data_IF_226297739242
#
_entry.id   IF_226297739242
#
_cell.length_a   1.000
_cell.length_b   1.000
_cell.length_c   1.000
_cell.angle_alpha   90.00
_cell.angle_beta   90.00
_cell.angle_gamma   90.00
#
_symmetry.space_group_name_H-M   'P 1'
#
loop_
_entity.id
_entity.type
_entity.pdbx_description
1 polymer ?
#
# COMPACT_ATOMS: atom_id res chain seq x y z
N UNK A 1 -16.31 -12.10 20.68
CA UNK A 1 -15.07 -11.80 19.47
C UNK A 1 -14.81 -10.27 20.09
N UNK A 2 -13.02 -9.86 20.65
CA UNK A 2 -13.36 -8.45 20.99
C UNK A 2 -13.44 -7.30 19.86
N UNK A 3 -13.88 -6.41 20.76
CA UNK A 3 -14.45 -4.90 19.72
C UNK A 3 -13.37 -4.25 19.44
N UNK A 4 -12.58 -4.81 17.90
CA UNK A 4 -11.24 -3.31 17.87
C UNK A 4 -12.15 -2.15 17.07
N UNK A 5 -12.10 -1.24 17.68
CA UNK A 5 -12.56 -0.09 17.27
C UNK A 5 -12.79 0.40 15.60
N UNK A 6 -14.46 0.14 15.53
CA UNK A 6 -14.67 0.48 14.33
C UNK A 6 -14.59 2.09 14.34
N UNK A 7 -13.87 2.62 13.32
CA UNK A 7 -14.05 4.07 12.81
C UNK A 7 -15.27 4.75 12.01
N UNK A 8 -15.89 4.86 12.81
CA UNK A 8 -17.37 5.70 11.65
C UNK A 8 -17.15 6.33 10.64
N UNK A 9 -16.03 7.45 10.70
CA UNK A 9 -15.73 8.25 9.68
C UNK A 9 -14.70 8.07 9.35
N UNK A 10 -14.02 8.93 8.55
CA UNK A 10 -12.63 9.13 8.37
C UNK A 10 -12.17 10.70 8.34
N UNK A 11 -11.22 11.14 8.89
CA UNK A 11 -11.10 12.42 9.26
C UNK A 11 -12.34 13.30 10.03
N UNK A 12 -13.09 12.76 10.70
CA UNK A 12 -13.72 13.93 11.32
C UNK A 12 -14.93 14.23 10.48
N UNK A 13 -15.01 14.29 9.01
CA UNK A 13 -15.79 14.81 8.26
C UNK A 13 -16.20 13.69 7.19
N UNK A 14 -15.27 12.99 6.80
CA UNK A 14 -15.43 12.32 5.31
C UNK A 14 -16.66 10.54 5.95
N UNK A 15 -17.38 10.07 4.55
CA UNK A 15 -17.74 8.84 4.81
C UNK A 15 -16.58 7.94 4.49
N UNK A 16 -16.90 6.66 4.89
CA UNK A 16 -15.86 5.60 5.14
C UNK A 16 -15.13 5.15 3.59
N UNK A 17 -16.16 5.23 2.45
CA UNK A 17 -16.39 4.89 1.16
C UNK A 17 -15.57 6.25 0.29
N UNK A 18 -15.91 7.15 1.27
CA UNK A 18 -14.89 8.46 0.19
C UNK A 18 -13.62 8.50 0.68
N UNK A 19 -13.34 8.15 1.81
CA UNK A 19 -12.27 8.00 2.75
C UNK A 19 -11.34 6.80 1.68
N UNK A 20 -12.20 5.27 1.51
CA UNK A 20 -10.97 4.37 0.82
C UNK A 20 -11.12 4.76 -0.55
N UNK A 21 -12.22 5.75 -1.61
CA UNK A 21 -11.44 5.91 -2.66
C UNK A 21 -10.51 7.40 -2.48
N UNK A 22 -10.50 7.92 -1.82
CA UNK A 22 -9.03 9.06 -1.81
C UNK A 22 -7.94 8.22 -1.41
N UNK A 23 -7.83 6.84 -0.42
CA UNK A 23 -6.71 6.07 -0.46
C UNK A 23 -6.23 5.68 -1.31
N UNK A 24 -7.45 4.86 -2.21
CA UNK A 24 -7.04 4.04 -3.66
C UNK A 24 -6.14 5.48 -4.76
N UNK A 25 -6.21 6.41 -5.14
CA UNK A 25 -5.87 7.75 -5.67
C UNK A 25 -4.65 8.15 -5.50
N UNK A 26 -4.34 8.10 -4.19
CA UNK A 26 -3.44 8.64 -3.27
C UNK A 26 -2.38 7.46 -3.85
N UNK A 27 -2.80 6.28 -3.73
CA UNK A 27 -1.81 5.12 -3.44
C UNK A 27 -1.29 4.95 -5.26
N UNK A 28 -2.19 5.14 -5.59
CA UNK A 28 -2.33 5.21 -7.59
C UNK A 28 -0.94 6.25 -7.94
N UNK A 29 -1.24 7.77 -7.06
CA UNK A 29 -0.40 8.71 -7.89
C UNK A 29 0.76 8.06 -7.51
N UNK A 30 1.01 7.56 -5.83
CA UNK A 30 2.27 7.62 -5.52
C UNK A 30 3.22 6.66 -6.16
N UNK A 31 2.49 5.57 -6.48
CA UNK A 31 2.98 4.25 -7.37
C UNK A 31 3.23 4.91 -8.91
N UNK A 32 2.59 6.01 -9.21
CA UNK A 32 2.81 6.51 -10.18
C UNK A 32 4.23 7.24 -10.28
N UNK A 33 4.23 8.10 -9.53
CA UNK A 33 5.39 8.95 -9.15
C UNK A 33 6.85 8.23 -8.84
N UNK A 34 6.40 7.14 -8.07
CA UNK A 34 7.63 5.98 -7.87
C UNK A 34 7.97 5.62 -9.64
N UNK A 35 6.99 4.91 -10.25
CA UNK A 35 6.99 4.45 -11.34
C UNK A 35 8.07 5.36 -12.25
N UNK A 36 7.67 6.68 -12.31
CA UNK A 36 8.19 7.58 -13.35
C UNK A 36 9.96 7.81 -12.62
N UNK A 37 10.28 7.80 -11.67
CA UNK A 37 11.26 8.14 -10.62
C UNK A 37 12.35 6.86 -10.79
N UNK A 38 12.18 5.53 -11.05
CA UNK A 38 12.58 4.29 -11.22
C UNK A 38 13.10 4.46 -12.99
N UNK A 39 12.10 4.71 -13.51
CA UNK A 39 12.33 4.98 -15.04
C UNK A 39 13.48 5.73 -15.75
N UNK A 40 13.60 7.20 -14.76
CA UNK A 40 14.31 7.83 -14.88
C UNK A 40 15.74 7.61 -14.19
N UNK A 41 15.98 7.22 -13.26
CA UNK A 41 17.07 6.40 -12.72
C UNK A 41 17.77 5.09 -13.35
N UNK A 42 17.43 4.27 -14.09
CA UNK A 42 17.49 3.38 -15.28
C UNK A 42 18.01 4.17 -16.41
N UNK A 43 17.47 5.37 -16.75
CA UNK A 43 17.70 6.15 -17.77
C UNK A 43 19.24 6.63 -17.26
N UNK A 44 19.41 7.31 -16.33
CA UNK A 44 20.42 8.19 -15.59
C UNK A 44 21.82 7.21 -15.40
N UNK A 45 21.09 5.91 -14.72
CA UNK A 45 22.14 4.95 -15.07
C UNK A 45 23.26 4.46 -16.13
N UNK A 46 22.23 4.31 -17.32
CA UNK A 46 22.68 3.59 -18.49
C UNK A 46 23.62 4.95 -19.12
N UNK A 47 23.04 5.84 -19.00
CA UNK A 47 23.68 7.27 -19.92
C UNK A 47 25.04 7.69 -18.71
N UNK A 48 25.32 6.91 -17.49
CA UNK A 48 26.76 7.21 -17.21
C UNK A 48 27.40 5.64 -16.43
N UNK A 49 26.86 4.59 -17.25
CA UNK A 49 27.77 3.55 -17.44
C UNK A 49 28.46 3.54 -19.07
N UNK A 50 30.10 3.65 -18.80
CA UNK A 50 30.48 2.49 -19.52
C UNK A 50 30.80 1.48 -18.35
N UNK A 51 31.03 0.62 -18.31
CA UNK A 51 30.94 -0.74 -18.10
C UNK A 51 30.53 -1.00 -16.43
N UNK A 52 29.92 -1.71 -16.03
CA UNK A 52 30.24 -3.41 -15.21
C UNK A 52 29.32 -3.52 -14.21
N UNK A 53 28.33 -2.74 -13.43
CA UNK A 53 27.54 -3.35 -12.78
C UNK A 53 26.44 -4.15 -13.02
N UNK A 54 26.54 -4.93 -13.32
CA UNK A 54 24.83 -6.07 -13.17
C UNK A 54 24.23 -6.51 -12.59
N UNK A 55 24.45 -6.35 -11.46
CA UNK A 55 23.36 -6.58 -10.10
C UNK A 55 22.38 -4.88 -10.01
N UNK A 56 23.06 -3.93 -10.37
CA UNK A 56 22.08 -2.63 -10.15
C UNK A 56 20.94 -2.81 -11.25
N UNK A 57 20.97 -3.18 -12.74
CA UNK A 57 20.01 -3.15 -13.60
C UNK A 57 19.10 -4.57 -12.70
N UNK A 58 19.27 -5.50 -12.53
CA UNK A 58 18.45 -6.46 -11.61
C UNK A 58 17.46 -5.78 -10.79
N UNK A 59 18.11 -4.93 -10.14
CA UNK A 59 17.37 -4.66 -8.76
C UNK A 59 16.44 -3.22 -9.31
N UNK A 60 16.70 -2.40 -10.12
CA UNK A 60 15.80 -1.59 -10.88
C UNK A 60 14.35 -2.17 -11.39
N UNK A 61 14.99 -3.41 -12.13
CA UNK A 61 13.38 -3.83 -12.87
C UNK A 61 12.93 -4.46 -12.15
N UNK A 62 13.19 -5.25 -11.16
CA UNK A 62 12.69 -6.01 -9.92
C UNK A 62 11.80 -4.95 -9.40
N UNK A 63 12.33 -3.72 -8.63
CA UNK A 63 11.57 -2.06 -8.70
C UNK A 63 10.39 -1.90 -9.25
N UNK A 64 10.73 -1.72 -10.79
CA UNK A 64 9.15 -1.41 -11.77
C UNK A 64 8.43 -2.23 -11.65
N UNK A 65 8.70 -3.88 -11.55
CA UNK A 65 7.81 -4.56 -11.32
C UNK A 65 7.20 -4.43 -10.35
N UNK A 66 7.47 -4.70 -8.91
CA UNK A 66 7.10 -4.46 -7.96
C UNK A 66 6.11 -2.83 -7.83
N UNK A 67 6.17 -1.61 -8.38
CA UNK A 67 5.72 -0.86 -8.52
C UNK A 67 4.17 -0.72 -9.44
N UNK A 68 4.54 -1.17 -10.40
CA UNK A 68 3.40 -1.58 -11.38
C UNK A 68 2.58 -2.51 -10.57
N UNK A 69 3.12 -3.78 -9.89
CA UNK A 69 1.68 -4.87 -9.37
C UNK A 69 1.48 -4.10 -8.42
N UNK A 70 1.62 -3.14 -7.44
CA UNK A 70 1.21 -2.45 -6.19
C UNK A 70 0.55 -1.29 -6.86
N UNK A 71 0.83 -0.72 -8.02
CA UNK A 71 -0.33 -0.31 -8.64
C UNK A 71 -1.86 -0.52 -9.16
N UNK A 72 -1.47 -2.13 -9.85
CA UNK A 72 -2.91 -2.97 -9.79
C UNK A 72 -3.59 -2.98 -8.78
N UNK A 73 -2.75 -3.35 -7.72
CA UNK A 73 -3.63 -3.50 -6.37
C UNK A 73 -4.06 -2.36 -5.90
N UNK A 74 -3.20 -1.17 -6.05
CA UNK A 74 -4.62 0.36 -5.54
C UNK A 74 -5.69 0.40 -6.65
N UNK A 75 -5.36 -0.02 -7.90
CA UNK A 75 -6.61 -0.45 -9.45
C UNK A 75 -7.39 -0.76 -8.32
N UNK A 76 -7.30 -2.01 -8.04
CA UNK A 76 -8.13 -3.02 -7.92
C UNK A 76 -8.92 -2.58 -6.43
N UNK A 77 -8.15 -1.75 -5.63
CA UNK A 77 -9.14 -0.91 -4.23
C UNK A 77 -10.36 -0.29 -5.10
N UNK A 78 -9.94 0.80 -5.77
CA UNK A 78 -10.41 1.34 -6.59
C UNK A 78 -12.18 0.87 -7.14
N UNK A 79 -11.73 -0.03 -8.15
CA UNK A 79 -12.40 -0.71 -8.56
C UNK A 79 -13.75 -1.82 -7.63
N UNK A 80 -12.64 -2.50 -6.42
CA UNK A 80 -13.71 -2.94 -5.53
C UNK A 80 -15.06 -1.91 -4.29
N UNK A 81 -14.03 -0.52 -4.57
CA UNK A 81 -15.04 0.34 -3.88
C UNK A 81 -16.06 0.68 -4.91
N UNK A 82 -15.74 0.84 -6.27
CA UNK A 82 -16.86 1.58 -7.14
C UNK A 82 -17.87 0.34 -7.85
N UNK A 83 -17.48 -0.90 -7.62
CA UNK A 83 -18.60 -2.16 -7.53
C UNK A 83 -19.01 -2.55 -6.52
N UNK A 84 -18.77 -2.31 -5.52
CA UNK A 84 -19.01 -2.50 -3.98
C UNK A 84 -18.57 -4.32 -4.06
N UNK A 85 -17.45 -4.59 -4.60
CA UNK A 85 -16.92 -5.87 -4.48
C UNK A 85 -16.10 -5.95 -3.67
N UNK A 86 -16.72 -6.58 -2.79
CA UNK A 86 -15.73 -7.58 -1.02
C UNK A 86 -14.46 -7.57 -1.25
N UNK A 87 -14.50 -9.05 -2.52
CA UNK A 87 -13.36 -9.76 -3.23
C UNK A 87 -11.89 -9.00 -3.17
N UNK A 88 -12.37 -7.65 -3.98
CA UNK A 88 -10.89 -6.99 -4.03
C UNK A 88 -10.46 -6.05 -2.92
N UNK A 89 -11.49 -5.53 -2.04
CA UNK A 89 -10.81 -5.01 -1.06
C UNK A 89 -10.54 -5.78 0.10
N UNK A 90 -10.81 -6.95 0.33
CA UNK A 90 -10.22 -8.23 1.19
C UNK A 90 -8.78 -8.35 0.73
N UNK A 91 -8.63 -8.34 -0.59
CA UNK A 91 -7.54 -8.96 -1.87
C UNK A 91 -6.34 -7.60 -1.00
N UNK A 92 -6.72 -6.13 -1.28
CA UNK A 92 -6.24 -5.29 -0.97
C UNK A 92 -5.20 -5.41 0.63
N UNK A 93 -6.50 -5.18 1.13
CA UNK A 93 -6.00 -5.46 2.48
C UNK A 93 -4.93 -6.58 3.08
N UNK A 94 -5.76 -7.55 2.75
CA UNK A 94 -4.34 -9.04 2.54
C UNK A 94 -3.20 -8.44 2.56
N UNK A 95 -2.97 -7.65 1.12
CA UNK A 95 -1.44 -7.69 0.82
C UNK A 95 -1.14 -5.92 1.24
N UNK A 96 -1.74 -5.33 1.73
CA UNK A 96 -1.48 -3.94 2.62
C UNK A 96 -0.48 -4.32 4.20
N UNK A 97 -1.32 -5.82 4.39
CA UNK A 97 -1.14 -6.41 5.89
C UNK A 97 0.06 -7.00 5.53
N UNK A 98 0.50 -7.34 4.60
CA UNK A 98 1.55 -8.13 4.23
C UNK A 98 2.94 -7.25 4.38
N UNK A 99 2.75 -6.25 3.86
CA UNK A 99 3.50 -4.89 3.28
C UNK A 99 4.11 -4.47 4.75
N UNK A 100 2.55 -4.18 5.62
CA UNK A 100 3.39 -3.89 6.97
C UNK A 100 4.08 -4.57 7.52
N UNK A 101 4.07 -5.83 7.48
CA UNK A 101 4.85 -6.50 8.52
C UNK A 101 6.37 -6.75 7.70
N UNK A 102 6.50 -6.49 6.26
CA UNK A 102 7.74 -6.29 6.09
C UNK A 102 8.52 -4.72 5.91
N UNK A 103 7.95 -3.86 6.42
CA UNK A 103 8.34 -2.60 6.86
C UNK A 103 8.70 -2.63 8.34
N UNK A 104 7.99 -3.72 9.03
CA UNK A 104 8.56 -3.52 10.57
C UNK A 104 9.51 -4.39 10.51
N UNK A 105 9.83 -5.69 9.59
CA UNK A 105 11.38 -6.13 9.65
C UNK A 105 12.39 -5.48 9.12
N UNK A 106 12.26 -4.18 7.96
CA UNK A 106 12.78 -3.23 7.47
C UNK A 106 13.70 -1.87 8.92
N UNK A 107 12.50 -1.91 9.48
CA UNK A 107 12.60 -0.74 11.05
C UNK A 107 13.58 -1.75 11.46
N UNK A 108 13.73 -2.81 11.74
CA UNK A 108 14.66 -3.05 12.84
C UNK A 108 15.96 -3.22 12.10
N UNK A 109 16.34 -3.47 10.65
CA UNK A 109 17.46 -3.36 10.08
C UNK A 109 17.90 -2.11 10.17
N UNK A 110 16.97 -1.07 9.91
CA UNK A 110 17.57 0.27 10.31
C UNK A 110 17.69 1.31 11.65
N UNK A 111 17.38 0.15 12.32
CA UNK A 111 17.71 1.07 13.49
C UNK A 111 19.19 -0.11 14.23
N UNK A 112 19.36 -0.91 13.56
CA UNK A 112 20.88 -1.45 13.71
C UNK A 112 21.68 -0.64 13.19
N UNK A 113 21.61 -0.29 11.80
CA UNK A 113 22.29 0.66 11.22
C UNK A 113 22.10 2.28 11.85
N UNK A 114 21.95 2.67 12.99
CA UNK A 114 21.99 3.96 13.44
C UNK A 114 21.21 5.23 12.69
N UNK A 115 20.54 4.79 11.85
CA UNK A 115 20.44 5.70 10.79
C UNK A 115 18.63 6.65 11.16
N UNK A 116 18.67 7.91 12.42
CA UNK A 116 18.03 8.35 12.61
C UNK A 116 17.03 9.01 11.73
N UNK A 117 17.23 9.55 10.40
CA UNK A 117 16.62 9.82 9.98
C UNK A 117 15.48 8.81 8.89
N UNK A 118 16.27 7.87 9.21
CA UNK A 118 15.37 6.56 8.62
C UNK A 118 14.26 5.90 9.43
N UNK A 119 14.57 5.85 10.98
CA UNK A 119 14.15 5.61 12.12
C UNK A 119 12.54 6.21 11.69
N UNK A 120 12.87 7.64 12.06
CA UNK A 120 11.51 9.07 11.90
C UNK A 120 10.81 8.79 10.83
N UNK A 121 11.64 8.75 9.40
CA UNK A 121 10.47 8.59 8.26
C UNK A 121 9.83 6.85 8.22
N UNK A 122 10.16 5.85 8.95
CA UNK A 122 9.68 5.00 8.62
C UNK A 122 8.73 5.03 9.12
N UNK A 123 8.46 4.89 10.79
CA UNK A 123 7.42 5.31 11.58
C UNK A 123 6.53 6.18 11.37
N UNK A 124 6.89 7.19 10.84
CA UNK A 124 5.75 8.25 10.06
C UNK A 124 4.83 7.33 8.94
N UNK A 125 5.61 6.64 7.95
CA UNK A 125 4.70 5.85 7.15
C UNK A 125 4.23 4.32 7.94
N UNK A 126 4.53 3.77 8.48
CA UNK A 126 3.87 2.94 9.42
C UNK A 126 2.77 3.22 9.83
N UNK A 127 2.83 4.27 10.53
CA UNK A 127 1.52 5.05 11.44
C UNK A 127 0.63 5.21 10.05
N UNK A 128 1.13 5.68 9.01
CA UNK A 128 -0.23 6.48 7.84
C UNK A 128 -0.52 4.89 7.35
N UNK A 129 0.45 4.04 7.21
CA UNK A 129 0.03 3.13 6.65
C UNK A 129 -0.78 1.82 7.69
N UNK A 130 -1.14 1.82 9.31
CA UNK A 130 -1.98 1.34 9.67
C UNK A 130 -3.12 2.39 9.96
N UNK A 131 -3.35 3.76 9.43
CA UNK A 131 -3.91 4.50 9.75
C UNK A 131 -5.24 3.98 7.85
N UNK A 132 -4.39 4.18 7.17
CA UNK A 132 -5.43 3.58 5.66
C UNK A 132 -5.93 2.25 6.19
N UNK A 133 -5.35 0.96 6.60
CA UNK A 133 -5.83 0.04 7.06
C UNK A 133 -6.84 -0.17 7.73
N UNK A 134 -7.08 0.37 8.99
CA UNK A 134 -8.25 0.80 9.54
C UNK A 134 -9.23 1.27 9.12
N UNK A 135 -8.77 2.39 7.78
CA UNK A 135 -10.08 2.64 7.24
C UNK A 135 -10.40 2.15 6.06
N UNK A 136 -9.76 1.44 5.83
CA UNK A 136 -10.55 0.35 4.35
C UNK A 136 -11.04 -0.77 5.13
N UNK A 137 -10.65 -1.64 6.34
CA UNK A 137 -10.87 -2.19 7.00
C UNK A 137 -12.17 -1.91 7.59
N UNK A 138 -12.14 -0.69 8.10
CA UNK A 138 -14.05 -0.20 8.40
C UNK A 138 -14.79 -0.60 7.31
N UNK A 139 -14.26 0.08 6.14
CA UNK A 139 -15.13 0.23 5.06
C UNK A 139 -15.90 -1.47 4.88
N UNK A 140 -14.42 -2.27 4.75
CA UNK A 140 -14.71 -3.49 4.42
C UNK A 140 -15.49 -4.27 5.57
N UNK A 141 -15.92 -4.12 6.78
CA UNK A 141 -16.75 -4.37 7.76
C UNK A 141 -18.39 -3.98 7.36
N UNK A 142 -18.63 -2.57 7.09
CA UNK A 142 -19.76 -1.60 6.78
C UNK A 142 -20.20 -2.40 5.51
N UNK A 143 -19.52 -2.83 4.60
CA UNK A 143 -20.32 -4.03 3.55
C UNK A 143 -21.23 -4.84 4.37
N UNK A 144 -22.30 -5.15 3.62
CA UNK A 144 -22.90 -5.88 3.70
C UNK A 144 -22.37 -7.56 3.00
N UNK A 145 -21.52 -7.98 3.98
CA UNK A 145 -21.64 -9.72 2.87
C UNK A 145 -22.46 -10.43 2.44
N UNK A 146 -22.71 -10.43 1.42
CA UNK A 146 -23.44 -11.68 1.17
C UNK A 146 -22.92 -13.34 1.72
N UNK A 147 -22.95 -13.39 2.81
CA UNK A 147 -23.31 -14.31 3.77
C UNK A 147 -24.52 -14.27 4.47
N UNK A 148 -25.58 -14.55 3.38
CA UNK A 148 -26.81 -14.87 3.62
C UNK A 148 -27.15 -16.32 2.55
N UNK A 149 -26.14 -17.13 2.53
CA UNK A 149 -26.25 -18.38 2.08
C UNK A 149 -25.22 -18.92 3.02
N UNK A 150 -25.96 -20.17 4.45
CA UNK A 150 -26.42 -20.94 4.34
C UNK A 150 -26.85 -21.04 5.29
N UNK A 151 -28.22 -21.56 5.51
CA UNK A 151 -29.25 -22.18 6.22
C UNK A 151 -29.32 -23.18 6.41
N UNK A 152 -29.13 -24.42 6.40
CA UNK A 152 -29.73 -25.89 6.33
C UNK A 152 -29.68 -26.63 7.54
#
# INVERSE_FOLDING_TARGET
MEKIPTVNNCCWFFDVETGTKIIGYLEAIVYAIWFTLDVIGVIQFKRNEGSGHSEFWGAAIIGIVINVFMFIIACLLLVGVYKHKILYVKTWLIVQSLMLIMMVIQLVLIILSFNIGGIISHLISICILCYFLVVVLSYYRGMPSNTSATTY
#
